data_IF_099180264799
#
_entry.id   IF_099180264799
#
_cell.length_a   1.000
_cell.length_b   1.000
_cell.length_c   1.000
_cell.angle_alpha   90.00
_cell.angle_beta   90.00
_cell.angle_gamma   90.00
#
_symmetry.space_group_name_H-M   'P 1'
#
loop_
_entity.id
_entity.type
_entity.pdbx_description
1 polymer ?
#
# COMPACT_ATOMS: atom_id res chain seq x y z
N UNK A 1 -10.25 4.63 15.45
CA UNK A 1 -8.95 3.55 15.09
C UNK A 1 -7.95 4.54 14.65
N UNK A 2 -7.11 4.63 15.58
CA UNK A 2 -6.02 5.26 14.77
C UNK A 2 -5.36 4.91 13.75
N UNK A 3 -5.38 6.08 12.75
CA UNK A 3 -5.12 5.62 10.95
C UNK A 3 -2.79 4.88 11.37
N UNK A 4 -2.28 5.44 12.27
CA UNK A 4 -0.68 5.20 12.01
C UNK A 4 -0.61 5.23 13.41
N UNK A 5 -1.29 4.83 14.82
CA UNK A 5 -0.57 3.98 15.86
C UNK A 5 0.49 3.08 15.54
N UNK A 6 1.27 2.64 15.96
CA UNK A 6 2.24 1.04 15.60
C UNK A 6 2.28 1.07 14.28
N UNK A 7 1.82 1.55 13.33
CA UNK A 7 1.80 1.14 12.32
C UNK A 7 3.11 1.45 10.92
N UNK A 8 4.03 1.19 10.41
CA UNK A 8 4.94 1.71 9.96
C UNK A 8 4.50 2.78 8.61
N UNK A 9 5.07 3.62 8.28
CA UNK A 9 4.77 4.73 7.57
C UNK A 9 4.65 4.58 6.25
N UNK A 10 5.93 3.99 5.87
CA UNK A 10 6.96 3.16 4.75
C UNK A 10 5.60 2.17 3.93
N UNK A 11 5.39 1.50 4.85
CA UNK A 11 4.31 0.52 4.43
C UNK A 11 2.80 0.74 4.15
N UNK A 12 2.43 2.35 4.83
CA UNK A 12 1.05 3.03 4.28
C UNK A 12 1.72 3.49 3.52
N UNK A 13 3.01 4.61 2.56
CA UNK A 13 2.86 5.18 1.83
C UNK A 13 3.38 4.33 0.22
N UNK A 14 3.84 2.95 0.50
CA UNK A 14 3.75 1.73 -0.34
C UNK A 14 2.70 1.54 -0.73
N UNK A 15 1.50 0.92 0.06
CA UNK A 15 0.24 0.85 -0.62
C UNK A 15 -0.71 1.88 -0.86
N UNK A 16 -0.69 3.18 -0.45
CA UNK A 16 -1.03 4.05 -1.43
C UNK A 16 -0.29 4.07 -2.73
N UNK A 17 0.92 4.58 -2.71
CA UNK A 17 1.19 4.41 -4.05
C UNK A 17 1.00 3.63 -5.47
N UNK A 18 0.66 1.96 -4.69
CA UNK A 18 0.32 0.93 -5.73
C UNK A 18 -1.32 0.66 -5.49
N UNK A 19 -2.35 1.43 -4.57
CA UNK A 19 -3.31 1.68 -5.27
C UNK A 19 -3.46 2.67 -6.50
N UNK A 20 -3.04 4.28 -6.21
CA UNK A 20 -2.66 5.03 -7.67
C UNK A 20 -1.62 4.15 -8.82
N UNK A 21 -1.43 3.47 -8.68
CA UNK A 21 -0.84 2.60 -9.86
C UNK A 21 -2.25 2.00 -10.66
N UNK A 22 -2.80 0.99 -9.65
CA UNK A 22 -4.14 0.22 -9.65
C UNK A 22 -4.89 1.12 -10.56
N UNK A 23 -5.34 1.74 -9.71
CA UNK A 23 -6.69 2.91 -9.88
C UNK A 23 -6.01 3.92 -11.84
N UNK A 24 -4.46 3.81 -12.19
CA UNK A 24 -4.08 4.89 -13.23
C UNK A 24 -4.10 3.26 -14.26
N UNK A 25 -4.28 2.03 -14.43
CA UNK A 25 -4.07 0.97 -15.25
C UNK A 25 -2.00 0.86 -15.13
N UNK A 26 -1.80 1.28 -14.61
CA UNK A 26 -0.09 1.34 -14.12
C UNK A 26 0.01 -0.03 -14.04
N UNK A 27 1.18 -0.83 -15.12
CA UNK A 27 1.69 -2.26 -14.58
C UNK A 27 2.83 -2.06 -13.76
N UNK A 28 2.30 -2.08 -12.12
CA UNK A 28 3.65 -2.02 -11.18
C UNK A 28 3.27 -3.17 -10.74
N UNK A 29 4.41 -3.63 -10.32
CA UNK A 29 4.35 -4.93 -9.13
C UNK A 29 4.64 -4.30 -7.89
N UNK A 30 4.16 -5.29 -6.77
CA UNK A 30 4.06 -4.76 -5.36
C UNK A 30 5.43 -4.93 -4.92
N UNK A 31 5.87 -6.37 -5.54
CA UNK A 31 7.44 -6.49 -5.73
C UNK A 31 8.49 -5.46 -5.94
N UNK A 32 8.44 -4.96 -7.19
CA UNK A 32 9.07 -3.54 -7.55
C UNK A 32 8.89 -2.59 -6.11
N UNK A 33 7.71 -2.49 -5.94
CA UNK A 33 7.89 -1.31 -4.89
C UNK A 33 8.17 -1.73 -3.59
N UNK A 34 8.27 -3.48 -3.19
CA UNK A 34 8.75 -3.82 -1.91
C UNK A 34 10.43 -3.10 -1.86
N UNK A 35 10.76 -3.63 -3.24
CA UNK A 35 12.34 -3.46 -3.32
C UNK A 35 12.82 -1.93 -3.17
N UNK A 36 11.93 -1.29 -3.81
CA UNK A 36 12.35 0.13 -3.87
C UNK A 36 12.37 0.59 -2.40
N UNK A 37 10.98 0.69 -1.48
CA UNK A 37 10.89 1.14 -0.16
C UNK A 37 11.34 0.57 0.90
N UNK A 38 11.79 -1.25 0.79
CA UNK A 38 12.62 -1.90 2.14
C UNK A 38 11.50 -2.73 2.80
N UNK A 39 9.77 -2.32 2.21
CA UNK A 39 8.90 -3.22 3.00
C UNK A 39 9.15 -4.80 2.25
N UNK A 40 8.09 -5.56 2.58
CA UNK A 40 7.67 -6.75 2.56
C UNK A 40 6.63 -6.39 1.39
N UNK A 41 6.39 -7.32 0.27
CA UNK A 41 4.57 -7.15 -0.51
C UNK A 41 3.52 -7.58 0.52
N UNK A 42 3.95 -8.59 1.52
CA UNK A 42 2.86 -8.49 2.66
C UNK A 42 2.68 -7.47 3.21
N UNK A 43 3.36 -6.69 3.94
CA UNK A 43 3.06 -4.93 4.55
C UNK A 43 2.18 -4.67 2.85
N UNK A 44 2.77 -4.30 2.21
CA UNK A 44 2.28 -3.39 0.84
C UNK A 44 0.66 -4.32 0.82
N UNK A 45 0.16 -5.70 0.23
CA UNK A 45 -1.04 -6.25 0.55
C UNK A 45 -1.78 -5.96 1.33
N UNK A 46 -1.26 -5.98 2.63
CA UNK A 46 -2.58 -5.91 3.92
C UNK A 46 -2.73 -4.43 3.87
N UNK A 47 -1.89 -3.28 3.41
CA UNK A 47 -2.47 -1.71 3.63
C UNK A 47 -2.86 -1.73 2.56
N UNK A 48 -3.14 -1.86 1.23
CA UNK A 48 -4.14 -1.90 0.49
C UNK A 48 -5.71 -2.23 0.42
N UNK A 49 -5.94 -3.63 0.84
CA UNK A 49 -6.80 -4.16 1.38
C UNK A 49 -7.47 -3.09 2.40
N UNK A 50 -6.64 -2.44 3.29
CA UNK A 50 -7.06 -1.51 4.31
C UNK A 50 -7.93 -0.36 3.68
N UNK A 51 -7.10 0.20 2.67
CA UNK A 51 -7.18 1.32 1.96
C UNK A 51 -8.47 1.41 1.25
N UNK A 52 -8.70 0.16 0.32
CA UNK A 52 -9.45 -0.16 -0.65
C UNK A 52 -11.01 -0.44 0.20
N UNK A 53 -10.74 -0.87 1.24
CA UNK A 53 -12.15 -1.02 2.20
C UNK A 53 -12.61 0.49 2.60
N UNK A 54 -11.84 1.36 2.70
CA UNK A 54 -11.97 2.81 3.07
C UNK A 54 -12.16 3.53 2.69
N UNK A 55 -12.00 3.53 1.20
CA UNK A 55 -12.45 4.58 0.26
C UNK A 55 -13.69 3.83 -0.54
N UNK A 56 -14.28 2.76 -0.61
CA UNK A 56 -15.23 1.97 -1.36
C UNK A 56 -16.51 2.44 -0.33
N UNK A 57 -16.26 2.69 1.16
CA UNK A 57 -17.44 3.23 2.14
C UNK A 57 -17.64 4.79 1.80
#
# INVERSE_FOLDING_TARGET
MEFTAGKNPIGMASAALYLSCVKNNEDVSQAKIAEASGVTTVTIRNRYHVLVKQLSD
#
